data_IF_745106493976
#
_entry.id   IF_745106493976
#
_cell.length_a   1.000
_cell.length_b   1.000
_cell.length_c   1.000
_cell.angle_alpha   90.00
_cell.angle_beta   90.00
_cell.angle_gamma   90.00
#
_symmetry.space_group_name_H-M   'P 1'
#
loop_
_entity.id
_entity.type
_entity.pdbx_description
1 polymer ?
#
# COMPACT_ATOMS: atom_id res chain seq x y z
N UNK A 1 12.16 -1.10 25.81
CA UNK A 1 12.30 0.29 25.75
C UNK A 1 11.52 1.25 27.09
N UNK A 2 12.27 1.21 28.35
CA UNK A 2 11.70 2.06 29.20
C UNK A 2 12.01 3.64 29.35
N UNK A 3 12.68 4.22 28.77
CA UNK A 3 13.02 5.34 28.72
C UNK A 3 13.87 6.18 27.51
N UNK A 4 14.29 7.20 26.91
CA UNK A 4 14.96 7.75 26.21
C UNK A 4 15.93 8.75 26.96
N UNK A 5 17.11 8.44 26.60
CA UNK A 5 18.23 10.01 27.29
C UNK A 5 18.33 10.83 26.16
N UNK A 6 18.04 11.86 26.37
CA UNK A 6 18.28 13.08 25.77
C UNK A 6 16.81 13.89 25.79
N UNK A 7 17.08 15.62 25.32
CA UNK A 7 15.86 16.33 25.16
C UNK A 7 14.63 16.06 24.04
N UNK A 8 14.09 16.22 23.32
CA UNK A 8 12.94 16.30 22.39
C UNK A 8 13.60 17.05 21.35
N UNK A 9 14.54 18.33 21.29
CA UNK A 9 14.70 18.80 20.87
C UNK A 9 16.57 18.71 20.63
N UNK A 10 17.22 17.63 20.85
CA UNK A 10 18.51 17.32 20.91
C UNK A 10 18.94 15.38 20.49
N UNK A 11 19.63 15.23 19.80
CA UNK A 11 20.33 13.84 19.76
C UNK A 11 19.96 12.56 20.81
N UNK A 12 19.53 11.89 20.43
CA UNK A 12 19.09 10.89 21.44
C UNK A 12 20.75 10.22 21.51
N UNK A 13 21.22 10.05 22.95
CA UNK A 13 22.14 9.78 23.53
C UNK A 13 22.07 8.29 23.56
N UNK A 14 20.82 7.43 24.16
CA UNK A 14 20.70 6.44 24.77
C UNK A 14 19.39 5.90 24.66
N UNK A 15 19.15 4.85 24.12
CA UNK A 15 17.91 4.34 24.71
C UNK A 15 17.90 3.57 25.82
N UNK A 16 16.92 3.67 27.16
CA UNK A 16 16.97 2.72 28.33
C UNK A 16 15.99 1.43 27.80
N UNK A 17 17.00 0.71 27.94
CA UNK A 17 16.52 -1.33 27.55
C UNK A 17 16.03 -1.81 29.08
N UNK A 18 15.00 -2.31 29.48
CA UNK A 18 14.56 -3.13 30.31
C UNK A 18 15.84 -4.05 30.97
N UNK A 19 16.48 -4.78 29.92
CA UNK A 19 17.54 -5.88 30.32
C UNK A 19 18.88 -5.74 30.38
N UNK A 20 19.12 -4.34 29.42
CA UNK A 20 20.26 -4.01 28.66
C UNK A 20 20.48 -2.52 29.38
N UNK A 21 20.10 -1.85 30.01
CA UNK A 21 20.24 -0.45 30.41
C UNK A 21 20.33 0.40 29.00
N UNK A 22 21.62 1.16 29.02
CA UNK A 22 21.55 1.83 28.12
C UNK A 22 22.32 1.83 27.20
N UNK A 23 21.20 1.82 25.69
CA UNK A 23 22.05 1.45 24.29
C UNK A 23 22.57 2.80 23.56
N UNK A 24 23.74 2.81 23.50
CA UNK A 24 23.95 3.93 22.80
C UNK A 24 24.30 3.83 20.92
N UNK A 25 24.03 4.90 20.32
CA UNK A 25 24.15 4.90 18.88
C UNK A 25 23.82 6.36 18.05
N UNK A 26 24.77 6.13 17.09
CA UNK A 26 25.03 7.67 16.28
C UNK A 26 23.92 7.55 15.54
N UNK A 27 23.16 7.11 15.06
CA UNK A 27 21.74 6.70 14.27
C UNK A 27 20.43 5.97 15.24
N UNK A 28 19.30 6.35 14.74
CA UNK A 28 18.94 5.57 15.85
C UNK A 28 17.67 5.71 14.66
N UNK A 29 17.10 3.93 14.14
CA UNK A 29 15.75 3.77 13.45
C UNK A 29 14.47 3.12 13.99
N UNK A 30 13.61 3.78 14.27
CA UNK A 30 12.68 3.93 15.02
C UNK A 30 11.46 2.91 14.08
N UNK A 31 11.44 1.66 14.06
CA UNK A 31 10.69 0.53 13.73
C UNK A 31 9.69 0.32 14.93
N UNK A 32 9.41 1.10 15.84
CA UNK A 32 8.54 0.38 16.98
C UNK A 32 6.86 0.47 16.71
N UNK A 33 6.34 0.38 15.57
CA UNK A 33 5.47 0.26 15.30
C UNK A 33 3.87 1.56 15.12
N UNK A 34 2.99 1.05 15.04
CA UNK A 34 2.34 2.42 15.77
C UNK A 34 2.62 3.21 17.07
N UNK A 35 3.19 2.68 18.12
CA UNK A 35 3.92 3.21 18.74
C UNK A 35 4.52 4.32 19.08
N UNK A 36 5.41 4.13 17.19
CA UNK A 36 6.34 5.44 17.34
C UNK A 36 6.92 6.05 18.10
N UNK A 37 7.80 5.06 19.19
CA UNK A 37 8.26 5.20 20.35
C UNK A 37 9.02 6.67 20.19
N UNK A 38 10.26 6.71 19.10
CA UNK A 38 10.94 7.71 19.79
C UNK A 38 10.44 9.04 18.72
N UNK A 39 10.20 8.89 17.05
CA UNK A 39 9.82 9.76 16.53
C UNK A 39 8.39 10.50 16.86
N UNK A 40 7.47 9.65 17.33
CA UNK A 40 6.09 10.36 17.93
C UNK A 40 6.34 10.80 19.31
N UNK A 41 6.23 9.78 20.14
CA UNK A 41 6.49 9.99 21.87
C UNK A 41 7.48 10.78 21.90
N UNK A 42 8.66 10.74 22.04
CA UNK A 42 9.89 11.71 22.45
C UNK A 42 9.87 12.88 21.56
N UNK A 43 10.43 12.93 20.19
CA UNK A 43 10.20 14.21 19.40
C UNK A 43 8.75 14.53 19.39
N UNK A 44 7.87 14.48 19.19
CA UNK A 44 6.36 14.68 19.67
C UNK A 44 6.00 14.76 17.91
N UNK A 45 6.59 14.73 17.33
CA UNK A 45 6.53 14.60 16.04
C UNK A 45 4.92 14.08 15.24
N UNK A 46 3.86 14.87 15.09
CA UNK A 46 2.50 14.62 14.86
C UNK A 46 2.55 13.81 13.55
N UNK A 47 1.12 12.98 13.53
CA UNK A 47 0.61 12.26 12.38
C UNK A 47 -0.37 13.22 11.81
N UNK A 48 0.28 13.62 10.38
CA UNK A 48 -0.72 14.12 9.70
C UNK A 48 -1.72 13.16 9.04
N UNK A 49 -3.29 13.53 9.75
CA UNK A 49 -3.89 12.89 9.21
C UNK A 49 -4.40 12.46 7.80
N UNK A 50 -4.68 11.55 7.31
CA UNK A 50 -5.53 11.28 5.87
C UNK A 50 -6.93 11.32 6.55
N UNK A 51 -7.65 11.19 6.98
CA UNK A 51 -9.09 10.33 7.41
C UNK A 51 -10.29 11.15 6.42
N UNK A 52 -9.83 12.64 5.95
CA UNK A 52 -10.99 13.28 5.23
C UNK A 52 -10.65 12.52 3.97
N UNK A 53 -9.61 12.19 3.41
CA UNK A 53 -9.68 11.87 2.16
C UNK A 53 -9.18 10.16 1.79
N UNK A 54 -9.15 9.10 2.83
CA UNK A 54 -8.89 7.54 2.91
C UNK A 54 -9.77 7.59 4.15
N UNK A 55 -10.90 6.68 4.05
CA UNK A 55 -11.51 6.63 5.69
C UNK A 55 -11.71 5.57 6.14
N UNK A 56 -10.82 4.67 5.53
CA UNK A 56 -10.91 3.59 6.35
C UNK A 56 -9.98 3.33 7.64
N UNK A 57 -9.96 2.82 8.39
CA UNK A 57 -9.47 3.21 9.76
C UNK A 57 -9.79 1.80 10.66
N UNK A 58 -10.19 0.81 10.22
CA UNK A 58 -10.29 -0.55 11.00
C UNK A 58 -10.38 -1.44 9.86
N UNK A 59 -9.89 -2.85 10.53
CA UNK A 59 -9.62 -4.22 9.35
C UNK A 59 -10.42 -5.07 10.82
N UNK A 60 -10.94 -6.43 9.70
CA UNK A 60 -10.69 -7.55 10.38
C UNK A 60 -9.96 -8.31 9.37
N UNK A 61 -9.03 -9.22 10.04
CA UNK A 61 -8.18 -9.92 9.33
C UNK A 61 -8.12 -11.49 10.10
N UNK A 62 -8.10 -12.33 9.07
CA UNK A 62 -7.75 -13.93 9.72
C UNK A 62 -6.70 -14.13 8.60
N UNK A 63 -6.63 -15.73 9.17
CA UNK A 63 -5.73 -16.58 7.94
C UNK A 63 -6.83 -17.88 8.06
N UNK A 64 -7.03 -17.98 6.66
CA UNK A 64 -8.15 -18.92 5.88
C UNK A 64 -7.33 -20.54 5.19
N UNK A 65 -7.14 -21.53 6.00
CA UNK A 65 -6.50 -22.61 5.51
C UNK A 65 -7.29 -22.94 4.28
N UNK A 66 -6.48 -23.73 3.08
CA UNK A 66 -7.25 -24.56 1.71
C UNK A 66 -7.95 -25.57 2.28
N UNK A 67 -8.75 -26.15 1.68
CA UNK A 67 -9.46 -27.39 1.73
C UNK A 67 -8.54 -28.50 1.99
N UNK A 68 -7.24 -28.35 0.81
CA UNK A 68 -6.41 -28.92 0.60
C UNK A 68 -5.20 -28.71 -0.20
N UNK A 69 -4.57 -29.07 -0.07
CA UNK A 69 -3.08 -29.16 -0.79
C UNK A 69 -2.78 -28.50 -2.49
N UNK A 70 -3.99 -28.93 -3.27
CA UNK A 70 -3.76 -29.19 -4.80
C UNK A 70 -5.01 -28.16 -4.75
N UNK A 71 -5.30 -27.10 -4.42
CA UNK A 71 -6.05 -25.77 -4.40
C UNK A 71 -5.41 -24.84 -5.11
N UNK A 72 -5.18 -24.27 -6.58
CA UNK A 72 -4.93 -23.37 -7.01
C UNK A 72 -4.66 -22.08 -6.49
N UNK A 73 -2.91 -21.64 -6.04
CA UNK A 73 -2.83 -20.12 -5.37
C UNK A 73 -3.43 -19.56 -6.62
N UNK A 74 -3.59 -18.15 -5.97
CA UNK A 74 -3.83 -16.63 -6.85
C UNK A 74 -2.93 -16.10 -6.74
N UNK A 75 -2.30 -15.60 -8.18
CA UNK A 75 -0.79 -15.04 -8.46
C UNK A 75 -0.90 -13.31 -8.12
N UNK A 76 -2.15 -13.40 -7.95
CA UNK A 76 -2.69 -11.74 -7.49
C UNK A 76 -3.60 -11.62 -6.13
N UNK A 77 -3.24 -10.33 -5.38
CA UNK A 77 -4.08 -10.24 -4.10
C UNK A 77 -5.67 -10.11 -4.65
N UNK A 78 -6.48 -10.32 -4.34
CA UNK A 78 -7.93 -10.08 -4.65
C UNK A 78 -8.35 -8.82 -4.27
N UNK A 79 -8.62 -7.78 -4.75
CA UNK A 79 -9.40 -6.87 -3.90
C UNK A 79 -10.74 -6.54 -4.53
N UNK A 80 -11.78 -6.58 -3.17
CA UNK A 80 -13.29 -7.03 -3.57
C UNK A 80 -13.54 -5.56 -2.70
N UNK A 81 -14.57 -5.20 -3.48
CA UNK A 81 -15.28 -3.84 -2.96
C UNK A 81 -16.35 -4.34 -2.27
N UNK A 82 -16.93 -3.61 -0.84
CA UNK A 82 -18.12 -3.91 -0.26
C UNK A 82 -18.95 -2.95 0.48
N UNK A 83 -19.61 -2.47 1.07
CA UNK A 83 -20.54 -1.53 1.46
C UNK A 83 -20.29 -0.38 2.05
N UNK A 84 -18.88 -0.92 3.16
CA UNK A 84 -18.33 0.10 3.82
C UNK A 84 -16.19 -0.10 3.75
N UNK A 85 -16.06 -0.58 2.60
CA UNK A 85 -14.72 -0.81 2.56
C UNK A 85 -14.28 -1.69 1.77
N UNK A 86 -13.51 -2.38 1.61
CA UNK A 86 -12.87 -3.96 0.45
C UNK A 86 -12.45 -4.58 1.38
N UNK A 87 -11.94 -5.91 0.69
CA UNK A 87 -11.40 -7.03 1.24
C UNK A 87 -10.68 -7.36 0.12
N UNK A 88 -9.64 -7.75 1.34
CA UNK A 88 -8.13 -8.57 0.50
C UNK A 88 -8.05 -9.56 0.84
N UNK A 89 -7.88 -10.51 -0.56
CA UNK A 89 -7.62 -11.70 -0.21
C UNK A 89 -6.59 -12.37 -1.42
N UNK A 90 -5.37 -12.70 -0.09
CA UNK A 90 -3.91 -13.00 -0.69
C UNK A 90 -3.82 -14.75 -0.57
N UNK A 91 -3.63 -15.04 -1.81
CA UNK A 91 -2.87 -16.52 -1.72
C UNK A 91 -1.80 -17.17 -1.26
N UNK A 92 -1.57 -17.67 0.13
CA UNK A 92 -0.54 -17.93 0.37
C UNK A 92 0.19 -19.97 0.40
N UNK A 93 1.09 -20.30 0.45
CA UNK A 93 1.42 -21.74 0.12
C UNK A 93 0.49 -22.59 0.89
N UNK A 94 0.17 -22.29 1.94
CA UNK A 94 -0.60 -22.97 3.03
C UNK A 94 -1.91 -22.32 3.16
N UNK A 95 -2.51 -21.44 2.58
CA UNK A 95 -3.34 -21.02 3.74
C UNK A 95 -3.52 -19.29 2.38
N UNK A 96 -4.86 -18.86 2.58
CA UNK A 96 -5.03 -17.65 2.61
C UNK A 96 -5.31 -16.53 3.48
N UNK A 97 -4.24 -15.32 3.74
CA UNK A 97 -4.40 -13.87 3.99
C UNK A 97 -5.75 -13.33 3.72
N UNK A 98 -6.94 -13.27 4.63
CA UNK A 98 -7.98 -12.61 3.99
C UNK A 98 -8.25 -11.46 5.57
N UNK A 99 -8.66 -10.28 5.14
CA UNK A 99 -9.51 -9.39 5.95
C UNK A 99 -10.38 -8.57 5.17
N UNK A 100 -11.10 -7.62 6.15
CA UNK A 100 -12.23 -6.81 5.54
C UNK A 100 -11.59 -5.66 5.92
N UNK A 101 -10.61 -4.03 5.09
CA UNK A 101 -10.41 -3.21 5.63
C UNK A 101 -11.73 -2.19 5.62
N UNK A 102 -12.59 -1.27 6.42
CA UNK A 102 -13.52 -0.68 6.52
C UNK A 102 -13.33 0.34 7.40
N UNK A 103 -14.36 1.67 7.41
CA UNK A 103 -14.52 3.05 7.86
C UNK A 103 -15.49 2.37 8.91
N UNK A 104 -14.80 2.86 10.35
CA UNK A 104 -15.96 2.72 11.21
C UNK A 104 -17.10 3.82 11.35
N UNK A 105 -16.89 5.04 10.87
CA UNK A 105 -17.65 6.08 10.62
C UNK A 105 -18.85 5.08 9.99
N UNK A 106 -18.58 4.43 9.02
CA UNK A 106 -19.65 3.74 8.30
C UNK A 106 -20.52 1.87 8.33
N UNK A 107 -19.72 1.90 9.14
CA UNK A 107 -19.75 -0.12 9.63
C UNK A 107 -19.38 -0.11 10.91
N UNK A 108 -20.44 -0.59 12.12
CA UNK A 108 -20.05 -1.68 12.99
C UNK A 108 -18.77 -2.79 12.86
N UNK A 109 -18.25 -3.13 13.85
CA UNK A 109 -17.30 -4.63 14.20
C UNK A 109 -17.80 -5.45 13.86
N UNK A 110 -18.99 -5.47 14.36
CA UNK A 110 -20.42 -7.05 13.78
C UNK A 110 -20.38 -6.60 12.62
N UNK A 111 -21.00 -5.98 11.72
CA UNK A 111 -21.09 -5.95 10.48
C UNK A 111 -20.41 -6.01 9.66
N UNK A 112 -18.94 -5.70 10.27
CA UNK A 112 -17.84 -5.79 9.38
C UNK A 112 -17.04 -7.66 9.33
N UNK A 113 -17.31 -8.30 10.78
CA UNK A 113 -17.19 -9.54 10.94
C UNK A 113 -18.07 -10.26 10.16
N UNK A 114 -19.71 -10.27 10.04
CA UNK A 114 -20.25 -10.62 9.59
C UNK A 114 -20.43 -10.80 7.58
N UNK A 115 -20.02 -9.69 6.99
CA UNK A 115 -19.49 -9.46 5.60
C UNK A 115 -18.24 -10.00 5.31
N UNK A 116 -17.21 -10.27 6.23
CA UNK A 116 -16.22 -11.26 6.14
C UNK A 116 -16.69 -12.74 6.13
N UNK A 117 -17.40 -12.89 6.91
CA UNK A 117 -17.68 -14.57 7.17
C UNK A 117 -18.41 -14.82 5.91
N UNK A 118 -19.52 -13.98 5.23
CA UNK A 118 -19.87 -13.89 3.99
C UNK A 118 -19.67 -14.45 3.04
N UNK A 119 -18.12 -13.69 2.84
CA UNK A 119 -17.48 -13.59 2.19
C UNK A 119 -16.50 -15.13 2.17
N UNK A 120 -16.32 -15.14 3.06
CA UNK A 120 -15.52 -16.69 3.26
C UNK A 120 -16.16 -18.10 2.79
N UNK A 121 -17.39 -18.11 3.14
CA UNK A 121 -18.57 -19.10 2.91
C UNK A 121 -18.71 -19.21 1.42
N UNK A 122 -18.59 -18.00 0.95
CA UNK A 122 -18.58 -18.06 -0.82
C UNK A 122 -17.69 -18.49 -1.25
N UNK A 123 -16.42 -18.83 -0.87
CA UNK A 123 -14.93 -19.30 -1.12
C UNK A 123 -14.71 -20.63 -0.72
N UNK A 124 -15.38 -21.15 -2.13
CA UNK A 124 -15.02 -22.78 -1.72
C UNK A 124 -13.92 -23.55 -1.56
N UNK A 125 -12.55 -22.62 -1.93
CA UNK A 125 -11.25 -22.93 -1.85
C UNK A 125 -10.69 -22.87 -0.10
N UNK A 126 -11.15 -23.09 0.37
CA UNK A 126 -10.79 -22.32 1.94
C UNK A 126 -11.62 -23.10 2.71
N UNK A 127 -11.31 -24.04 4.06
CA UNK A 127 -11.57 -24.49 4.80
C UNK A 127 -13.04 -23.58 5.80
N UNK A 128 -14.08 -24.29 6.56
CA UNK A 128 -14.70 -23.35 7.54
C UNK A 128 -13.60 -22.61 8.37
N UNK A 129 -13.69 -21.51 9.11
CA UNK A 129 -13.10 -20.57 9.63
C UNK A 129 -14.03 -20.35 10.52
N UNK A 130 -13.90 -19.93 11.76
CA UNK A 130 -14.60 -18.81 12.84
C UNK A 130 -13.90 -17.61 12.89
N UNK A 131 -14.85 -17.08 12.07
CA UNK A 131 -14.91 -15.63 12.29
C UNK A 131 -14.33 -14.38 13.33
N UNK A 132 -15.05 -15.01 14.75
CA UNK A 132 -15.06 -14.80 15.79
C UNK A 132 -13.99 -14.56 16.69
N UNK A 133 -12.70 -15.01 15.73
CA UNK A 133 -11.32 -15.62 16.26
C UNK A 133 -10.54 -14.32 15.18
N UNK A 134 -11.07 -14.15 14.45
CA UNK A 134 -10.74 -12.92 13.51
C UNK A 134 -10.01 -11.79 14.17
N UNK A 135 -8.68 -11.51 13.99
CA UNK A 135 -7.87 -10.17 14.69
C UNK A 135 -8.41 -8.80 14.04
N UNK A 136 -9.10 -7.73 15.07
CA UNK A 136 -9.35 -6.76 14.73
C UNK A 136 -8.14 -5.66 14.79
N UNK A 137 -7.79 -4.86 14.08
CA UNK A 137 -6.98 -4.01 13.85
C UNK A 137 -7.35 -2.44 13.10
N UNK A 138 -7.04 -1.52 14.21
CA UNK A 138 -7.31 -0.15 14.25
C UNK A 138 -6.09 0.98 13.73
N UNK A 139 -6.29 1.39 13.20
CA UNK A 139 -5.20 2.69 12.63
C UNK A 139 -5.68 4.12 12.38
N UNK A 140 -4.92 4.86 12.50
CA UNK A 140 -5.09 6.30 12.20
C UNK A 140 -4.60 6.79 10.86
N UNK A 141 -5.22 6.41 9.29
CA UNK A 141 -4.81 6.54 8.59
C UNK A 141 -4.52 7.80 8.34
N UNK A 142 -3.01 8.09 7.94
CA UNK A 142 -1.71 9.18 7.90
C UNK A 142 -0.78 8.69 7.96
N UNK A 143 0.16 9.57 7.68
CA UNK A 143 1.65 9.66 7.93
C UNK A 143 2.37 10.95 8.15
N UNK A 144 4.11 11.13 8.86
CA UNK A 144 4.59 12.24 9.18
C UNK A 144 5.30 12.71 8.21
N UNK A 145 5.08 13.94 7.93
CA UNK A 145 5.86 14.85 7.21
C UNK A 145 7.01 15.23 7.17
N UNK A 146 7.67 14.68 8.87
CA UNK A 146 8.93 15.13 8.91
C UNK A 146 9.48 13.27 9.52
N UNK A 147 9.83 12.62 8.67
CA UNK A 147 10.21 11.54 8.95
C UNK A 147 11.93 11.23 9.86
N UNK A 148 12.70 12.09 9.61
CA UNK A 148 13.44 12.10 10.42
C UNK A 148 14.50 13.56 11.23
N UNK A 149 14.56 12.99 12.25
CA UNK A 149 15.07 14.34 13.35
C UNK A 149 15.81 14.48 14.23
N UNK A 150 16.98 14.89 13.80
CA UNK A 150 18.16 14.87 14.46
C UNK A 150 18.83 13.26 14.16
N UNK A 151 19.30 12.95 15.27
CA UNK A 151 19.52 11.44 15.34
C UNK A 151 18.78 10.43 14.88
N UNK A 152 17.20 10.12 15.08
CA UNK A 152 16.36 9.60 14.87
C UNK A 152 15.46 9.48 13.24
N UNK A 153 15.71 7.94 12.82
CA UNK A 153 14.20 8.34 11.41
C UNK A 153 13.46 7.17 11.61
N UNK A 154 12.30 7.45 11.59
CA UNK A 154 11.37 6.65 11.67
C UNK A 154 10.68 5.67 10.03
N UNK A 155 11.02 4.33 10.11
CA UNK A 155 10.19 3.49 9.10
C UNK A 155 9.18 2.85 9.61
N UNK A 156 8.22 2.28 8.47
CA UNK A 156 7.51 1.52 8.34
C UNK A 156 5.89 2.28 9.37
N UNK A 157 5.70 1.55 10.38
CA UNK A 157 4.05 1.66 10.97
C UNK A 157 4.67 3.31 11.95
N UNK A 158 5.68 3.06 11.92
CA UNK A 158 6.35 4.69 12.83
C UNK A 158 6.08 5.78 12.16
N UNK A 159 6.15 5.76 10.87
CA UNK A 159 6.61 6.62 10.07
C UNK A 159 5.48 7.20 9.48
N UNK A 160 4.31 6.13 9.01
CA UNK A 160 2.88 6.20 8.91
C UNK A 160 2.18 4.86 8.56
N UNK A 161 0.96 5.14 7.92
CA UNK A 161 0.06 4.17 7.46
C UNK A 161 -1.07 4.02 7.09
N UNK A 162 -1.62 3.81 6.03
CA UNK A 162 -2.58 4.03 5.27
C UNK A 162 -3.42 2.36 5.04
N UNK A 163 -4.71 2.25 4.16
CA UNK A 163 -4.65 1.10 4.18
C UNK A 163 -3.95 0.16 3.14
N UNK A 164 -4.44 -1.11 2.79
CA UNK A 164 -2.82 -1.87 2.45
C UNK A 164 -3.72 -1.83 0.83
N UNK A 165 -4.35 -1.03 0.00
CA UNK A 165 -4.66 -1.44 -1.12
C UNK A 165 -3.38 -0.50 -1.97
N UNK A 166 -2.76 -1.51 -2.90
CA UNK A 166 -1.38 -1.45 -3.51
C UNK A 166 -0.12 -1.80 -3.06
N UNK A 167 -0.72 -2.31 -1.64
CA UNK A 167 0.67 -2.81 -0.90
C UNK A 167 1.71 -1.75 -0.99
N UNK A 168 1.57 -0.75 -0.80
CA UNK A 168 2.51 0.41 -0.98
C UNK A 168 3.51 0.18 0.45
N UNK A 169 3.10 -0.02 1.83
CA UNK A 169 3.73 -0.25 3.13
C UNK A 169 5.10 -0.74 3.01
N UNK A 170 5.40 -1.87 1.97
CA UNK A 170 6.82 -2.88 2.09
C UNK A 170 7.96 -2.16 1.14
N UNK A 171 6.90 -1.64 0.35
CA UNK A 171 8.16 -0.95 -0.58
C UNK A 171 8.54 0.12 -0.21
N UNK A 172 7.85 1.18 0.64
CA UNK A 172 8.54 2.32 1.33
C UNK A 172 9.11 2.06 2.37
N UNK A 173 8.99 0.98 3.29
CA UNK A 173 10.28 0.26 4.27
C UNK A 173 11.39 0.15 3.18
N UNK A 174 11.39 -0.65 2.11
CA UNK A 174 12.17 -1.10 1.38
C UNK A 174 13.54 0.12 1.13
N UNK A 175 12.61 1.19 0.30
CA UNK A 175 13.51 2.23 -0.02
C UNK A 175 13.68 3.52 0.65
N UNK A 176 13.32 3.43 1.89
CA UNK A 176 13.65 4.26 3.36
C UNK A 176 14.80 3.39 3.44
N UNK A 177 14.89 2.61 4.09
CA UNK A 177 15.96 1.71 4.16
C UNK A 177 17.22 1.60 3.17
N UNK A 178 16.58 1.32 1.94
CA UNK A 178 18.64 1.51 0.98
C UNK A 178 18.54 2.57 0.60
N UNK A 179 17.64 3.94 1.01
CA UNK A 179 18.26 5.39 0.98
C UNK A 179 19.01 5.86 2.25
N UNK A 180 18.90 5.05 3.22
CA UNK A 180 19.68 5.51 4.32
C UNK A 180 20.95 4.59 4.47
N UNK A 181 20.80 2.92 3.83
CA UNK A 181 21.74 2.17 3.52
C UNK A 181 23.10 3.01 2.38
N UNK A 182 22.36 3.80 1.45
CA UNK A 182 22.95 4.33 0.32
C UNK A 182 23.92 5.80 0.75
N UNK A 183 23.30 6.52 2.28
CA UNK A 183 23.84 7.92 2.19
C UNK A 183 24.10 7.88 3.90
N UNK A 184 24.86 6.71 4.67
CA UNK A 184 24.68 6.51 5.92
C UNK A 184 25.88 8.00 6.37
N UNK A 185 25.37 8.92 7.26
CA UNK A 185 25.96 9.94 7.58
C UNK A 185 26.91 9.80 8.52
N UNK A 186 28.34 10.48 8.01
CA UNK A 186 29.62 10.34 9.13
C UNK A 186 29.80 11.29 9.98
N UNK A 187 29.26 12.11 10.09
CA UNK A 187 29.10 13.39 10.86
C UNK A 187 27.62 13.89 11.34
N UNK A 188 27.39 14.44 12.81
CA UNK A 188 26.24 15.04 12.79
C UNK A 188 25.99 16.21 11.93
N UNK A 189 26.71 16.75 11.06
CA UNK A 189 26.01 18.10 10.11
C UNK A 189 25.84 17.19 8.86
N UNK A 190 26.56 15.85 8.59
CA UNK A 190 25.54 15.02 7.52
C UNK A 190 24.38 14.56 7.55
N UNK A 191 24.21 13.94 9.13
CA UNK A 191 23.17 13.76 9.61
C UNK A 191 21.90 14.64 9.48
N UNK A 192 22.14 15.81 9.84
CA UNK A 192 21.34 16.63 9.47
C UNK A 192 20.64 17.23 8.01
N UNK A 193 21.72 16.64 7.47
CA UNK A 193 21.50 17.44 5.74
C UNK A 193 20.65 16.34 4.83
N UNK A 194 21.01 15.02 5.63
CA UNK A 194 20.58 13.78 5.17
C UNK A 194 19.19 13.92 5.29
N UNK A 195 18.80 13.94 6.82
CA UNK A 195 17.19 13.88 7.61
C UNK A 195 16.64 15.40 6.49
N UNK A 196 17.31 16.17 6.28
CA UNK A 196 16.32 17.34 5.47
C UNK A 196 15.84 16.82 3.65
N UNK A 197 17.02 15.55 3.14
CA UNK A 197 16.73 15.26 1.57
C UNK A 197 15.41 14.22 2.36
N UNK A 198 15.93 13.35 3.02
CA UNK A 198 14.89 12.12 3.30
C UNK A 198 13.45 12.70 3.65
N UNK A 199 13.16 13.46 4.55
CA UNK A 199 11.94 14.21 4.65
C UNK A 199 11.26 14.59 3.39
N UNK A 200 12.27 15.51 2.49
CA UNK A 200 11.79 16.40 1.12
C UNK A 200 11.31 15.04 0.18
N UNK A 201 12.00 13.88 -0.03
CA UNK A 201 11.63 13.10 -0.67
C UNK A 201 10.62 12.03 -0.20
N UNK A 202 10.19 11.48 0.92
CA UNK A 202 9.58 10.39 1.27
C UNK A 202 8.31 11.23 1.97
N UNK A 203 8.14 12.48 2.27
CA UNK A 203 7.14 13.35 2.14
C UNK A 203 6.03 13.28 0.90
N UNK A 204 7.21 13.23 -0.16
CA UNK A 204 6.35 13.82 -1.67
C UNK A 204 6.03 12.14 -2.13
N UNK A 205 6.66 10.93 -1.99
CA UNK A 205 6.30 9.52 -2.08
C UNK A 205 4.85 9.39 -1.08
N UNK A 206 4.70 9.89 0.00
CA UNK A 206 3.21 9.49 1.18
C UNK A 206 2.13 10.27 0.63
N UNK A 207 2.47 11.45 -0.10
CA UNK A 207 1.70 12.23 -1.04
C UNK A 207 1.08 11.65 -2.15
N UNK A 208 1.85 11.02 -3.39
CA UNK A 208 1.56 10.01 -4.22
C UNK A 208 1.15 8.70 -3.66
N UNK A 209 1.10 8.30 -2.52
CA UNK A 209 0.30 6.97 -2.07
C UNK A 209 -1.35 7.38 -2.05
N UNK A 210 -1.01 8.39 -1.25
CA UNK A 210 -2.51 8.57 -1.01
C UNK A 210 -3.54 9.53 -2.32
N UNK A 211 -2.82 10.12 -2.90
CA UNK A 211 -3.20 10.32 -4.13
C UNK A 211 -3.34 9.22 -5.32
N UNK A 212 -3.05 8.16 -5.15
CA UNK A 212 -2.88 6.70 -5.84
C UNK A 212 -4.28 5.99 -5.06
N UNK A 213 -4.37 5.83 -4.10
CA UNK A 213 -5.17 5.07 -3.15
C UNK A 213 -6.51 5.87 -3.46
N UNK A 214 -6.42 7.09 -3.25
CA UNK A 214 -7.66 8.46 -3.87
C UNK A 214 -8.50 7.82 -4.85
N UNK A 215 -7.60 7.90 -6.27
CA UNK A 215 -7.58 7.35 -7.42
C UNK A 215 -8.61 6.61 -7.73
N UNK A 216 -8.41 5.54 -6.30
CA UNK A 216 -9.35 4.18 -7.03
C UNK A 216 -10.63 4.56 -6.30
N UNK A 217 -11.01 5.59 -5.55
CA UNK A 217 -12.38 6.11 -5.08
C UNK A 217 -13.02 6.87 -5.98
N UNK A 218 -12.19 7.68 -6.18
CA UNK A 218 -12.93 9.14 -6.98
C UNK A 218 -13.15 8.02 -8.27
N UNK A 219 -13.04 7.28 -8.87
CA UNK A 219 -13.43 7.02 -9.89
C UNK A 219 -14.28 6.34 -10.06
N UNK A 220 -14.74 5.12 -8.53
CA UNK A 220 -15.44 4.41 -8.53
C UNK A 220 -17.37 5.08 -8.95
N UNK A 221 -17.96 4.20 -9.65
CA UNK A 221 -19.47 4.89 -9.75
C UNK A 221 -19.86 3.64 -8.82
N UNK A 222 -19.70 3.47 -7.81
CA UNK A 222 -20.50 2.95 -6.68
C UNK A 222 -21.32 3.98 -6.18
N UNK A 223 -22.70 3.97 -6.04
CA UNK A 223 -23.45 4.74 -5.15
C UNK A 223 -24.31 4.31 -3.75
N UNK A 224 -24.09 3.21 -3.25
CA UNK A 224 -25.12 2.54 -2.88
C UNK A 224 -25.51 2.80 -1.28
N UNK A 225 -23.90 2.94 -1.27
CA UNK A 225 -23.92 2.88 0.42
C UNK A 225 -22.94 4.36 0.38
N UNK A 226 -23.52 4.91 1.74
CA UNK A 226 -22.91 6.57 2.39
C UNK A 226 -21.29 6.73 2.32
N UNK A 227 -20.57 5.37 2.12
CA UNK A 227 -19.68 5.23 2.62
C UNK A 227 -18.67 5.51 1.09
N UNK A 228 -19.33 4.91 0.01
CA UNK A 228 -19.10 4.99 -1.38
C UNK A 228 -19.30 6.70 -2.06
N UNK A 229 -20.26 7.38 -1.24
CA UNK A 229 -20.36 8.55 -1.92
C UNK A 229 -19.64 9.58 -1.59
N UNK A 230 -18.92 9.60 0.15
CA UNK A 230 -17.97 10.31 0.61
C UNK A 230 -16.54 9.90 0.09
N UNK A 231 -16.58 8.56 0.04
CA UNK A 231 -15.29 8.30 -0.70
C UNK A 231 -15.25 8.98 -2.17
N UNK A 232 -16.38 9.18 -2.96
CA UNK A 232 -15.78 9.51 -4.31
C UNK A 232 -15.99 11.24 -4.31
N UNK A 233 -16.13 11.78 -3.04
CA UNK A 233 -16.17 13.20 -2.95
C UNK A 233 -14.70 13.66 -3.74
N UNK A 234 -14.51 14.56 -5.22
CA UNK A 234 -13.86 15.13 -6.00
C UNK A 234 -13.05 16.12 -4.91
N UNK A 235 -13.86 16.66 -3.90
CA UNK A 235 -13.17 17.77 -3.10
C UNK A 235 -12.39 17.60 -2.29
N UNK A 236 -12.32 16.39 -1.59
CA UNK A 236 -11.07 15.73 -0.81
C UNK A 236 -10.01 14.97 -1.73
N UNK A 237 -10.20 15.24 -2.62
CA UNK A 237 -8.81 15.39 -3.58
C UNK A 237 -7.65 15.81 -3.47
N UNK A 238 -5.99 15.38 -3.62
CA UNK A 238 -5.63 16.91 -3.65
C UNK A 238 -5.65 17.58 -4.75
N UNK A 239 -5.06 18.83 -4.76
CA UNK A 239 -5.09 19.77 -6.22
C UNK A 239 -4.35 19.52 -7.62
N UNK A 240 -3.13 18.20 -6.59
CA UNK A 240 -2.40 17.51 -8.09
C UNK A 240 -3.21 16.61 -8.74
N UNK A 241 -3.72 15.88 -8.07
CA UNK A 241 -4.73 14.34 -8.28
C UNK A 241 -5.64 15.17 -9.28
N UNK A 242 -6.51 16.40 -8.70
CA UNK A 242 -7.76 17.02 -9.65
C UNK A 242 -6.87 17.73 -10.84
N UNK A 243 -6.04 18.13 -10.65
CA UNK A 243 -5.30 18.40 -12.16
C UNK A 243 -4.66 16.92 -13.05
N UNK A 244 -3.91 16.57 -12.60
CA UNK A 244 -4.22 15.15 -13.38
C UNK A 244 -5.05 14.59 -13.93
N UNK A 245 -6.15 14.33 -12.96
CA UNK A 245 -7.92 13.81 -13.85
C UNK A 245 -8.22 14.93 -14.51
N UNK A 246 -8.11 16.27 -14.50
CA UNK A 246 -8.26 17.34 -15.71
C UNK A 246 -7.82 17.23 -17.13
N UNK A 247 -6.78 16.97 -16.78
CA UNK A 247 -5.13 17.01 -18.26
C UNK A 247 -5.62 15.20 -19.02
N UNK A 248 -6.15 14.16 -18.17
CA UNK A 248 -6.25 12.72 -18.22
C UNK A 248 -7.46 12.69 -19.28
N UNK A 249 -8.28 14.15 -18.89
CA UNK A 249 -9.60 14.06 -19.93
C UNK A 249 -9.71 14.32 -21.50
N UNK A 250 -8.45 14.62 -21.65
CA UNK A 250 -7.62 14.98 -23.08
C UNK A 250 -6.50 14.09 -23.58
N UNK A 251 -6.07 13.53 -22.85
CA UNK A 251 -4.43 12.58 -22.85
C UNK A 251 -4.88 11.92 -21.84
N UNK A 252 -3.78 10.53 -22.23
CA UNK A 252 -3.16 9.43 -21.87
C UNK A 252 -2.15 9.95 -20.34
N UNK A 253 -1.66 9.03 -19.22
CA UNK A 253 -0.82 9.28 -18.41
C UNK A 253 0.36 9.23 -19.00
N UNK A 254 1.31 9.93 -18.95
CA UNK A 254 2.90 9.96 -19.56
C UNK A 254 3.56 10.55 -18.29
N UNK A 255 4.67 9.77 -18.45
CA UNK A 255 5.65 9.63 -17.84
C UNK A 255 6.47 11.23 -16.91
N UNK A 256 6.21 11.99 -17.89
CA UNK A 256 6.49 13.50 -17.74
C UNK A 256 5.33 13.94 -16.95
N UNK A 257 4.47 13.64 -16.75
CA UNK A 257 2.70 14.05 -15.40
C UNK A 257 3.50 13.89 -14.32
N UNK A 258 4.84 13.40 -13.74
CA UNK A 258 5.23 12.71 -12.43
C UNK A 258 7.11 13.46 -12.14
N UNK A 259 6.94 14.13 -11.34
CA UNK A 259 7.89 14.97 -11.04
C UNK A 259 9.26 14.01 -10.62
N UNK A 260 8.80 12.66 -9.33
CA UNK A 260 9.86 12.06 -8.91
C UNK A 260 10.94 11.07 -9.99
N UNK A 261 11.95 11.42 -9.79
CA UNK A 261 12.83 10.27 -10.39
C UNK A 261 12.60 8.82 -10.43
N UNK A 262 11.83 8.36 -9.40
CA UNK A 262 11.65 7.11 -9.00
C UNK A 262 10.34 7.10 -8.48
N UNK A 263 9.35 7.25 -9.05
CA UNK A 263 7.80 6.62 -8.72
C UNK A 263 7.33 5.57 -8.32
N UNK A 264 6.31 5.58 -7.10
CA UNK A 264 6.28 4.16 -6.84
C UNK A 264 5.56 3.87 -7.63
N UNK A 265 4.19 4.99 -8.51
CA UNK A 265 3.50 4.19 -9.35
C UNK A 265 3.85 4.80 -10.40
N UNK A 266 4.10 4.11 -11.48
CA UNK A 266 4.95 4.97 -12.62
C UNK A 266 3.29 5.42 -13.59
N UNK A 267 3.40 6.20 -14.30
CA UNK A 267 2.23 5.86 -15.56
C UNK A 267 1.63 4.88 -15.72
N UNK A 268 2.29 4.04 -15.93
CA UNK A 268 1.80 2.37 -16.16
C UNK A 268 0.62 2.37 -15.56
N UNK A 269 1.02 2.57 -13.94
CA UNK A 269 0.27 1.90 -12.75
C UNK A 269 -1.17 2.53 -12.66
N UNK A 270 -1.19 4.30 -13.30
CA UNK A 270 -2.00 5.21 -13.19
C UNK A 270 -3.16 4.96 -14.94
N UNK A 271 -2.83 3.97 -15.66
CA UNK A 271 -3.45 3.48 -17.13
C UNK A 271 -4.02 2.67 -16.28
N UNK A 272 -3.46 1.37 -15.67
CA UNK A 272 -4.41 0.62 -15.27
C UNK A 272 -5.69 0.73 -14.59
N UNK A 273 -5.65 1.61 -13.34
CA UNK A 273 -6.32 2.19 -12.41
C UNK A 273 -7.49 3.08 -13.38
N UNK A 274 -7.48 4.02 -14.45
CA UNK A 274 -7.79 5.00 -14.78
C UNK A 274 -9.27 3.94 -15.77
N UNK A 275 -8.28 3.53 -16.98
CA UNK A 275 -8.83 2.66 -18.03
C UNK A 275 -9.85 0.82 -17.48
N UNK A 276 -9.57 0.56 -16.27
CA UNK A 276 -10.05 -0.03 -15.74
C UNK A 276 -10.49 -0.34 -14.62
N UNK A 277 -10.97 0.81 -14.52
CA UNK A 277 -12.22 1.62 -13.72
C UNK A 277 -13.57 2.62 -14.42
N UNK A 278 -12.81 2.65 -15.96
CA UNK A 278 -14.24 3.06 -16.90
C UNK A 278 -13.62 4.32 -17.46
N UNK A 279 -12.72 4.99 -16.86
CA UNK A 279 -12.65 6.85 -17.42
C UNK A 279 -11.92 6.26 -18.91
N UNK A 280 -12.25 7.32 -19.20
CA UNK A 280 -12.34 8.07 -20.79
C UNK A 280 -11.63 9.05 -21.22
N UNK A 281 -10.29 9.20 -21.67
CA UNK A 281 -9.45 10.10 -22.60
C UNK A 281 -10.21 10.73 -23.71
N UNK A 282 -10.75 11.42 -24.11
CA UNK A 282 -11.49 12.07 -25.76
C UNK A 282 -10.37 13.09 -25.81
N UNK A 283 -9.49 11.94 -26.76
CA UNK A 283 -8.73 12.47 -27.86
C UNK A 283 -9.24 13.02 -28.91
N UNK A 284 -8.37 14.03 -29.01
CA UNK A 284 -8.84 15.12 -30.26
C UNK A 284 -8.78 14.39 -31.65
N UNK A 285 -9.76 15.20 -32.44
CA UNK A 285 -10.05 14.29 -33.77
C UNK A 285 -8.57 13.38 -34.78
N UNK A 286 -7.62 14.39 -34.55
CA UNK A 286 -6.38 14.02 -35.04
C UNK A 286 -5.77 13.50 -34.63
N UNK A 287 -5.74 13.03 -33.59
CA UNK A 287 -5.12 11.75 -32.52
C UNK A 287 -6.19 10.43 -32.95
N UNK A 288 -7.45 10.29 -32.88
CA UNK A 288 -8.06 9.10 -33.01
C UNK A 288 -8.04 8.74 -34.58
N UNK A 289 -7.94 9.42 -35.53
CA UNK A 289 -7.83 9.68 -36.81
C UNK A 289 -6.39 8.80 -37.05
N UNK A 290 -5.68 8.66 -35.97
CA UNK A 290 -4.30 7.88 -35.75
C UNK A 290 -4.32 6.72 -35.10
N UNK A 291 -5.14 6.46 -34.02
CA UNK A 291 -5.44 5.24 -33.54
C UNK A 291 -5.49 4.05 -33.58
N UNK A 292 -6.16 3.74 -34.71
CA UNK A 292 -6.65 2.72 -35.03
C UNK A 292 -6.27 2.22 -36.69
N UNK A 293 -4.82 2.71 -37.21
CA UNK A 293 -4.14 2.20 -38.52
C UNK A 293 -4.18 0.70 -38.68
N UNK A 294 -4.05 0.09 -39.87
CA UNK A 294 -3.88 -1.25 -39.82
C UNK A 294 -2.81 -1.86 -38.82
N UNK A 295 -1.40 -1.27 -39.48
CA UNK A 295 -0.57 -1.64 -38.62
C UNK A 295 -0.80 -1.82 -37.15
N UNK A 296 -1.11 -0.73 -36.48
CA UNK A 296 -1.61 -0.73 -35.15
C UNK A 296 -2.34 -1.70 -34.47
N UNK A 297 -3.29 -2.17 -34.97
CA UNK A 297 -4.22 -3.43 -35.35
C UNK A 297 -3.33 -4.72 -35.18
N UNK A 298 -2.82 -4.89 -36.15
CA UNK A 298 -1.62 -5.85 -36.74
C UNK A 298 -1.25 -6.17 -35.41
N UNK A 299 0.09 -5.10 -34.71
CA UNK A 299 0.41 -5.02 -33.66
C UNK A 299 0.26 -5.48 -32.27
N UNK A 300 -1.38 -4.62 -32.11
CA UNK A 300 -1.82 -5.44 -30.62
C UNK A 300 -1.96 -6.78 -30.79
N UNK A 301 -2.69 -7.25 -32.28
CA UNK A 301 -2.89 -8.75 -32.34
C UNK A 301 -2.21 -9.70 -32.34
N UNK A 302 -0.76 -9.55 -32.67
CA UNK A 302 0.46 -9.79 -32.29
C UNK A 302 0.89 -10.31 -30.76
N UNK A 303 0.55 -8.79 -29.98
CA UNK A 303 1.14 -9.09 -29.02
C UNK A 303 0.08 -9.98 -28.19
N UNK A 304 -1.11 -9.79 -27.88
CA UNK A 304 -2.08 -10.65 -27.36
C UNK A 304 -1.91 -11.81 -28.22
N UNK A 305 -1.66 -12.34 -29.15
CA UNK A 305 -1.03 -13.98 -29.42
C UNK A 305 0.11 -14.22 -28.95
N UNK A 306 0.66 -13.52 -28.75
CA UNK A 306 2.13 -13.15 -27.69
C UNK A 306 1.66 -13.94 -26.21
N UNK A 307 0.81 -13.11 -25.66
CA UNK A 307 0.70 -13.38 -24.16
C UNK A 307 -0.21 -15.02 -24.49
N UNK A 308 -0.77 -15.15 -25.43
CA UNK A 308 -1.46 -16.46 -25.23
C UNK A 308 -0.31 -17.41 -25.24
N UNK A 309 0.62 -17.27 -25.92
CA UNK A 309 1.65 -18.49 -26.28
C UNK A 309 2.32 -18.48 -25.07
N UNK A 310 2.76 -17.45 -24.06
CA UNK A 310 3.33 -17.39 -23.25
C UNK A 310 2.68 -17.22 -21.94
N UNK A 311 1.52 -17.82 -21.46
CA UNK A 311 0.61 -18.20 -20.75
C UNK A 311 0.32 -19.69 -20.82
N UNK A 312 -0.14 -20.37 -22.00
CA UNK A 312 0.28 -21.86 -22.20
C UNK A 312 1.67 -23.02 -22.15
N UNK A 313 2.70 -22.01 -21.54
CA UNK A 313 3.81 -22.32 -21.02
C UNK A 313 4.00 -21.77 -19.23
N UNK A 314 3.40 -21.73 -18.59
CA UNK A 314 3.58 -21.23 -17.32
C UNK A 314 2.68 -22.49 -16.28
N UNK A 315 3.71 -22.72 -15.26
CA UNK A 315 3.45 -23.68 -14.25
C UNK A 315 1.78 -22.76 -13.59
N UNK A 316 1.16 -23.48 -13.07
CA UNK A 316 -0.09 -22.36 -11.89
C UNK A 316 1.16 -22.09 -10.90
N UNK A 317 0.87 -21.29 -10.04
CA UNK A 317 1.68 -20.64 -9.35
C UNK A 317 1.94 -21.26 -7.78
N UNK A 318 0.79 -22.27 -7.43
CA UNK A 318 1.59 -23.49 -6.99
C UNK A 318 1.95 -24.05 -7.81
N UNK A 319 2.30 -24.76 -8.51
CA UNK A 319 3.37 -25.66 -9.01
C UNK A 319 4.77 -25.05 -8.98
N UNK A 320 4.71 -23.56 -9.54
CA UNK A 320 5.89 -22.78 -9.77
C UNK A 320 6.67 -22.60 -8.06
N UNK A 321 6.08 -22.49 -6.71
CA UNK A 321 6.16 -21.83 -5.22
C UNK A 321 6.94 -23.54 -5.60
N UNK A 322 5.78 -24.72 -5.41
CA UNK A 322 6.55 -25.75 -5.11
C UNK A 322 7.61 -26.02 -5.47
N UNK A 323 7.95 -25.94 -7.07
CA UNK A 323 9.32 -25.89 -7.52
C UNK A 323 10.23 -25.40 -6.82
N UNK A 324 10.03 -23.78 -6.66
CA UNK A 324 11.12 -22.71 -5.62
C UNK A 324 11.36 -23.59 -4.60
N UNK A 325 10.45 -24.37 -3.81
CA UNK A 325 10.40 -24.58 -2.42
C UNK A 325 11.68 -26.10 -2.56
N UNK A 326 11.55 -27.13 -3.69
CA UNK A 326 12.21 -28.00 -3.82
C UNK A 326 13.35 -27.63 -3.92
N UNK A 327 13.71 -26.45 -4.78
CA UNK A 327 15.09 -25.93 -5.19
C UNK A 327 15.78 -25.65 -4.06
N UNK A 328 15.31 -25.36 -2.98
CA UNK A 328 15.81 -24.19 -2.26
C UNK A 328 15.78 -25.41 -0.46
N UNK A 329 15.73 -26.84 -0.61
CA UNK A 329 15.61 -27.64 0.43
C UNK A 329 14.51 -27.09 1.09
N UNK A 330 13.84 -26.32 1.21
CA UNK A 330 12.31 -26.03 1.90
C UNK A 330 11.46 -26.89 1.62
N UNK A 331 11.35 -27.45 2.92
CA UNK A 331 9.52 -28.35 3.51
C UNK A 331 8.85 -27.23 3.26
N UNK A 332 7.26 -27.33 2.55
CA UNK A 332 6.60 -26.04 2.81
C UNK A 332 5.51 -26.98 3.84
N UNK A 333 5.22 -26.77 5.34
CA UNK A 333 4.88 -26.92 5.76
C UNK A 333 3.03 -26.65 5.55
N UNK A 334 2.23 -27.45 5.04
CA UNK A 334 0.88 -27.30 4.64
C UNK A 334 -0.17 -27.43 6.22
#
# INVERSE_FOLDING_TARGET
MDDVVGSSSEPIAAIVGREHGNITGDLFIDCTGFAARLIGQHYGIPLTSCSNVLANDSAIAIQAPYVDSSVDIASTTHSTAQDSGWIWDIGLPSRKGVGYVYSSAHCSEDEARATLETYLKHDKKTADVDVSKARKITFSPGYRKTLWVENCVAIGTSAGFLEPLEASALVMIELSATHIAKQLPRTYKECQAAGRQFNQAFEKKWERIVDFLKLHYVLSEREASAYWRDMRNQESCSTQLQDWLTLWKSRSPISSDFELREELFPAASYLFVLYGMGFRSQYNDVYQANLHTPEQRQAYAKHVQSIQQQLSGLPTNRQFLNQVAQSQGLSMHY
#
